data_IF_925766561406
#
_entry.id   IF_925766561406
#
_cell.length_a   1.000
_cell.length_b   1.000
_cell.length_c   1.000
_cell.angle_alpha   90.00
_cell.angle_beta   90.00
_cell.angle_gamma   90.00
#
_symmetry.space_group_name_H-M   'P 1'
#
loop_
_entity.id
_entity.type
_entity.pdbx_description
1 polymer ?
#
# COMPACT_ATOMS: atom_id res chain seq x y z
N UNK A 1 -10.46 21.22 -22.56
CA UNK A 1 -9.69 19.75 -22.01
C UNK A 1 -9.37 19.53 -23.15
N UNK A 2 -8.20 18.73 -23.21
CA UNK A 2 -7.96 17.65 -24.08
C UNK A 2 -8.37 16.54 -23.66
N UNK A 3 -9.22 15.39 -24.16
CA UNK A 3 -9.21 14.26 -23.67
C UNK A 3 -8.67 13.49 -22.82
N UNK A 4 -7.38 13.58 -23.42
CA UNK A 4 -6.16 13.05 -22.23
C UNK A 4 -6.16 13.53 -21.35
N UNK A 5 -6.34 15.08 -21.19
CA UNK A 5 -6.28 15.05 -19.02
C UNK A 5 -7.42 14.94 -18.58
N UNK A 6 -8.98 14.71 -19.45
CA UNK A 6 -10.16 13.92 -18.72
C UNK A 6 -9.30 12.48 -18.07
N UNK A 7 -9.07 11.80 -19.29
CA UNK A 7 -8.54 10.09 -18.70
C UNK A 7 -7.49 10.31 -17.78
N UNK A 8 -6.51 11.09 -17.16
CA UNK A 8 -5.01 11.63 -16.80
C UNK A 8 -6.24 11.37 -15.31
N UNK A 9 -7.21 12.51 -15.18
CA UNK A 9 -7.97 13.08 -14.06
C UNK A 9 -8.46 11.54 -13.71
N UNK A 10 -9.31 11.55 -14.78
CA UNK A 10 -10.19 9.77 -14.14
C UNK A 10 -9.45 8.77 -13.47
N UNK A 11 -8.17 8.80 -14.23
CA UNK A 11 -6.93 7.60 -13.55
C UNK A 11 -6.18 7.85 -12.38
N UNK A 12 -5.90 9.34 -12.09
CA UNK A 12 -5.59 9.37 -10.72
C UNK A 12 -6.48 9.28 -9.43
N UNK A 13 -8.07 9.56 -9.71
CA UNK A 13 -9.21 9.25 -8.78
C UNK A 13 -9.27 8.10 -8.76
N UNK A 14 -9.60 7.03 -9.74
CA UNK A 14 -9.36 5.55 -9.29
C UNK A 14 -8.23 5.20 -8.49
N UNK A 15 -7.34 5.48 -8.70
CA UNK A 15 -6.33 4.76 -8.56
C UNK A 15 -6.54 5.38 -6.50
N UNK A 16 -6.60 6.30 -6.01
CA UNK A 16 -6.74 7.02 -5.23
C UNK A 16 -7.82 6.08 -4.14
N UNK A 17 -9.25 5.74 -4.83
CA UNK A 17 -10.07 5.50 -4.47
C UNK A 17 -10.18 4.21 -4.20
N UNK A 18 -9.14 3.31 -5.12
CA UNK A 18 -8.93 1.73 -4.99
C UNK A 18 -7.99 1.46 -4.20
N UNK A 19 -6.70 2.36 -3.53
CA UNK A 19 -5.86 1.94 -3.37
C UNK A 19 -5.75 1.34 -1.92
N UNK A 20 -6.83 1.58 -0.80
CA UNK A 20 -6.52 0.58 0.29
C UNK A 20 -7.29 -0.32 0.04
N UNK A 21 -8.33 -0.73 -1.13
CA UNK A 21 -8.66 -2.27 -1.31
C UNK A 21 -7.58 -3.03 -1.91
N UNK A 22 -6.30 -2.13 -2.73
CA UNK A 22 -5.32 -3.13 -3.35
C UNK A 22 -4.75 -3.56 -1.85
N UNK A 23 -4.24 -2.44 -1.14
CA UNK A 23 -3.37 -2.15 -0.12
C UNK A 23 -3.55 -3.95 0.72
N UNK A 24 -5.27 -3.95 1.18
CA UNK A 24 -5.55 -5.15 1.91
C UNK A 24 -5.88 -5.96 1.24
N UNK A 25 -6.25 -6.44 0.01
CA UNK A 25 -5.78 -7.37 -0.96
C UNK A 25 -4.09 -7.93 -1.18
N UNK A 26 -3.33 -7.35 -1.25
CA UNK A 26 -2.03 -7.95 -1.00
C UNK A 26 -1.77 -8.04 0.25
N UNK A 27 -1.98 -7.29 1.37
CA UNK A 27 -1.97 -7.83 2.46
C UNK A 27 -3.19 -9.63 3.17
N UNK A 28 -3.11 -10.32 2.32
CA UNK A 28 -3.80 -11.61 1.99
C UNK A 28 -2.91 -12.73 2.88
N UNK A 29 -1.33 -12.14 2.78
CA UNK A 29 -0.40 -12.77 3.26
C UNK A 29 0.67 -11.64 3.81
N UNK A 30 1.34 -11.69 5.35
CA UNK A 30 2.14 -10.84 6.36
C UNK A 30 2.88 -10.51 5.40
N UNK A 31 3.57 -9.25 5.32
CA UNK A 31 4.66 -8.73 4.34
C UNK A 31 4.71 -7.59 5.35
N UNK A 32 6.26 -6.95 5.09
CA UNK A 32 6.67 -5.78 5.49
C UNK A 32 7.00 -5.07 4.31
N UNK A 33 6.90 -3.50 4.98
CA UNK A 33 6.18 -2.31 4.42
C UNK A 33 6.81 -2.17 2.81
N UNK A 34 8.66 -2.57 2.73
CA UNK A 34 8.95 -2.11 1.25
C UNK A 34 9.26 -3.43 0.45
N UNK A 35 8.79 -4.60 0.88
CA UNK A 35 8.27 -5.42 0.23
C UNK A 35 6.48 -5.62 -0.64
N UNK A 36 5.81 -4.73 0.54
CA UNK A 36 4.45 -4.40 -0.32
C UNK A 36 4.65 -3.53 -1.24
N UNK A 37 5.87 -2.62 -0.80
CA UNK A 37 5.92 -1.29 -1.97
C UNK A 37 6.63 -2.34 -3.54
N UNK A 38 7.30 -3.07 -3.17
CA UNK A 38 7.53 -3.55 -4.33
C UNK A 38 6.75 -4.76 -5.55
N UNK A 39 6.04 -5.46 -4.26
CA UNK A 39 4.77 -6.42 -4.63
C UNK A 39 3.73 -5.46 -5.31
N UNK A 40 3.42 -4.60 -5.63
CA UNK A 40 2.49 -3.11 -5.62
C UNK A 40 3.15 -2.77 -6.83
N UNK A 41 4.35 -2.26 -6.76
CA UNK A 41 5.23 -1.77 -8.22
C UNK A 41 5.22 -2.95 -9.26
N UNK A 42 5.34 -4.16 -9.12
CA UNK A 42 5.07 -5.21 -10.19
C UNK A 42 4.07 -5.62 -10.78
N UNK A 43 2.93 -4.94 -10.08
CA UNK A 43 1.28 -5.04 -10.60
C UNK A 43 0.83 -3.76 -11.13
N UNK A 44 1.89 -3.03 -11.21
CA UNK A 44 1.52 -1.60 -11.95
C UNK A 44 1.17 -0.48 -10.91
N UNK A 45 0.93 -0.91 -9.76
CA UNK A 45 0.61 -0.12 -9.15
C UNK A 45 1.40 0.69 -7.77
N UNK A 46 1.75 1.58 -8.37
CA UNK A 46 3.15 2.63 -8.05
C UNK A 46 2.41 3.36 -6.89
N UNK A 47 3.82 3.13 -5.55
CA UNK A 47 2.84 3.98 -4.09
C UNK A 47 4.60 4.13 -3.65
N UNK A 48 4.21 5.42 -3.20
CA UNK A 48 5.95 5.64 -2.18
C UNK A 48 5.47 5.41 -1.09
N UNK A 49 6.82 4.81 -0.10
CA UNK A 49 6.86 4.59 1.06
C UNK A 49 6.06 5.83 2.02
N UNK A 50 6.35 6.70 1.87
CA UNK A 50 6.07 8.15 2.38
C UNK A 50 4.32 8.23 1.98
N UNK A 51 3.71 7.30 1.46
CA UNK A 51 1.95 7.09 1.10
C UNK A 51 1.94 5.83 1.51
N UNK A 52 2.16 5.04 1.50
CA UNK A 52 1.66 3.39 1.97
C UNK A 52 2.00 3.37 3.73
N UNK A 53 3.22 4.15 4.22
CA UNK A 53 3.32 3.71 5.59
C UNK A 53 2.30 4.26 6.72
N UNK A 54 2.10 5.62 5.93
CA UNK A 54 1.04 6.12 6.78
C UNK A 54 -0.94 5.58 6.43
N UNK A 55 -0.63 5.38 5.78
CA UNK A 55 -1.71 4.35 5.33
C UNK A 55 -2.01 2.78 6.20
N UNK A 56 -0.84 2.41 6.23
CA UNK A 56 -0.68 0.95 7.03
C UNK A 56 -1.46 1.52 8.43
N UNK A 57 -0.62 2.43 9.05
CA UNK A 57 -0.62 2.87 10.07
C UNK A 57 -2.03 3.51 10.29
N UNK A 58 -2.88 4.19 9.81
CA UNK A 58 -4.27 4.22 9.67
C UNK A 58 -5.37 2.69 9.51
N UNK A 59 -4.79 2.19 8.76
CA UNK A 59 -5.80 0.45 8.85
C UNK A 59 -5.96 -0.10 9.93
N UNK A 60 -4.12 -0.42 10.62
CA UNK A 60 -4.19 -0.59 12.00
C UNK A 60 -4.82 0.13 13.12
N UNK A 61 -5.04 1.59 13.22
CA UNK A 61 -5.69 1.94 14.00
C UNK A 61 -7.28 2.22 14.11
N UNK A 62 -7.78 1.50 12.74
CA UNK A 62 -8.85 1.18 12.66
C UNK A 62 -9.31 0.06 12.93
N UNK A 63 -8.31 -1.03 13.13
CA UNK A 63 -8.63 -1.97 13.43
C UNK A 63 -8.32 -3.32 12.53
N UNK A 64 -8.22 -2.76 10.96
CA UNK A 64 -8.84 -3.05 9.83
C UNK A 64 -7.44 -4.22 9.26
N UNK A 65 -6.03 -3.69 9.98
CA UNK A 65 -5.11 -4.51 9.83
C UNK A 65 -4.04 -5.16 11.37
N UNK A 66 -3.51 -6.03 11.70
CA UNK A 66 -3.00 -6.43 12.39
C UNK A 66 -1.16 -6.13 11.75
N UNK A 67 -0.46 -6.06 13.01
CA UNK A 67 1.21 -6.18 13.17
C UNK A 67 1.86 -6.75 13.83
N UNK A 68 3.02 -7.42 13.15
CA UNK A 68 3.97 -8.02 14.20
C UNK A 68 5.02 -7.73 13.85
N UNK A 69 6.01 -7.68 15.11
CA UNK A 69 7.81 -7.70 15.03
C UNK A 69 8.34 -8.50 14.30
N UNK A 70 9.15 -8.88 13.26
CA UNK A 70 9.71 -10.11 13.20
C UNK A 70 11.17 -9.41 14.00
N UNK A 71 11.98 -10.41 15.03
CA UNK A 71 13.28 -9.42 15.18
C UNK A 71 14.29 -10.61 15.30
N UNK A 72 14.13 -11.76 14.77
CA UNK A 72 14.84 -13.08 14.37
C UNK A 72 15.68 -12.51 13.33
N UNK A 73 15.47 -12.00 12.62
CA UNK A 73 17.06 -11.06 11.66
C UNK A 73 17.75 -9.89 12.00
N UNK A 74 19.13 -9.51 11.76
CA UNK A 74 19.74 -8.80 12.11
C UNK A 74 19.08 -7.12 11.72
N UNK A 75 17.62 -7.39 11.38
CA UNK A 75 17.15 -5.73 11.52
C UNK A 75 15.72 -5.88 11.62
N UNK A 76 15.22 -5.53 12.86
CA UNK A 76 13.68 -6.27 13.31
C UNK A 76 12.96 -5.22 12.30
N UNK A 77 12.06 -6.17 11.39
CA UNK A 77 10.70 -6.33 10.63
C UNK A 77 9.75 -5.68 11.39
N UNK A 78 8.70 -4.56 10.94
CA UNK A 78 7.21 -4.85 11.15
C UNK A 78 6.52 -5.24 9.86
N UNK A 79 5.84 -6.80 9.99
CA UNK A 79 4.87 -7.25 9.17
C UNK A 79 3.57 -6.78 9.64
N UNK A 80 2.34 -6.71 8.83
CA UNK A 80 0.94 -6.29 8.90
C UNK A 80 0.47 -7.80 7.66
#
# INVERSE_FOLDING_TARGET
MNCDEIVSGLILEFRRGTLIMVVLAQLNKPMYGYLLVKELEEKGISIEGNTLYPLLRRLESQGLLKSEWETEETKPRKYY
#
